data_IF_873623965265
#
_entry.id   IF_873623965265
#
_cell.length_a   1.000
_cell.length_b   1.000
_cell.length_c   1.000
_cell.angle_alpha   90.00
_cell.angle_beta   90.00
_cell.angle_gamma   90.00
#
_symmetry.space_group_name_H-M   'P 1'
#
loop_
_entity.id
_entity.type
_entity.pdbx_description
1 polymer ?
#
# COMPACT_ATOMS: atom_id res chain seq x y z
N UNK A 1 -12.54 5.29 -23.66
CA UNK A 1 -11.45 4.76 -22.21
C UNK A 1 -12.28 5.01 -21.09
N UNK A 2 -12.83 3.68 -20.49
CA UNK A 2 -12.93 4.24 -19.16
C UNK A 2 -11.95 4.24 -18.04
N UNK A 3 -11.52 5.61 -18.11
CA UNK A 3 -10.77 5.59 -16.85
C UNK A 3 -11.20 5.18 -15.48
N UNK A 4 -10.85 4.09 -15.01
CA UNK A 4 -11.05 3.65 -13.57
C UNK A 4 -10.62 4.49 -12.98
N UNK A 5 -11.43 5.23 -11.96
CA UNK A 5 -11.37 6.06 -11.34
C UNK A 5 -11.15 5.37 -10.01
N UNK A 6 -10.11 4.20 -10.09
CA UNK A 6 -9.87 3.59 -8.76
C UNK A 6 -10.16 4.01 -6.93
N UNK A 7 -9.35 5.43 -6.92
CA UNK A 7 -9.25 6.06 -5.75
C UNK A 7 -10.45 6.47 -5.33
N UNK A 8 -11.02 7.08 -6.52
CA UNK A 8 -12.30 7.59 -5.71
C UNK A 8 -14.09 6.74 -5.82
N UNK A 9 -13.73 5.97 -6.92
CA UNK A 9 -14.72 4.78 -6.53
C UNK A 9 -14.51 3.84 -5.33
N UNK A 10 -13.04 3.63 -4.89
CA UNK A 10 -13.20 3.09 -3.32
C UNK A 10 -13.65 3.86 -2.54
N UNK A 11 -13.18 5.54 -2.36
CA UNK A 11 -14.13 6.01 -1.40
C UNK A 11 -15.45 6.10 -1.25
N UNK A 12 -16.18 5.94 -2.18
CA UNK A 12 -17.61 6.17 -2.37
C UNK A 12 -18.20 4.85 -1.83
N UNK A 13 -17.61 3.34 -2.38
CA UNK A 13 -17.85 2.29 -1.18
C UNK A 13 -17.63 2.06 -0.53
N UNK A 14 -16.43 2.87 0.40
CA UNK A 14 -16.04 2.78 1.51
C UNK A 14 -17.34 3.31 2.31
N UNK A 15 -17.65 4.25 1.77
CA UNK A 15 -18.38 5.14 2.62
C UNK A 15 -19.70 4.69 2.81
N UNK A 16 -20.07 4.21 1.54
CA UNK A 16 -21.12 3.29 1.44
C UNK A 16 -22.17 2.13 2.67
N UNK A 17 -20.95 1.28 2.61
CA UNK A 17 -20.61 -0.12 3.62
C UNK A 17 -20.94 0.67 5.10
N UNK A 18 -19.94 1.70 5.45
CA UNK A 18 -19.90 2.40 6.90
C UNK A 18 -21.28 3.19 6.95
N UNK A 19 -21.43 4.05 6.18
CA UNK A 19 -22.63 4.39 6.60
C UNK A 19 -24.33 3.42 7.04
N UNK A 20 -24.25 2.38 5.81
CA UNK A 20 -25.22 1.15 6.07
C UNK A 20 -25.02 0.39 7.28
N UNK A 21 -23.79 0.54 7.98
CA UNK A 21 -23.74 -0.05 9.77
C UNK A 21 -23.04 -1.45 9.29
N UNK A 22 -22.30 -1.63 8.11
CA UNK A 22 -21.45 -2.71 8.00
C UNK A 22 -20.23 -2.62 9.13
N UNK A 23 -20.08 -3.95 9.64
CA UNK A 23 -19.06 -4.30 10.87
C UNK A 23 -17.69 -4.63 9.86
N UNK A 24 -18.00 -5.36 8.91
CA UNK A 24 -16.43 -5.44 8.15
C UNK A 24 -16.24 -4.83 6.68
N UNK A 25 -15.33 -4.06 6.56
CA UNK A 25 -15.09 -3.56 5.10
C UNK A 25 -13.60 -4.54 4.53
N UNK A 26 -14.27 -4.86 3.24
CA UNK A 26 -13.01 -5.75 2.85
C UNK A 26 -12.61 -4.83 1.37
N UNK A 27 -11.32 -4.35 1.15
CA UNK A 27 -10.83 -3.03 0.40
C UNK A 27 -9.86 -4.15 -0.57
N UNK A 28 -10.06 -4.06 -1.72
CA UNK A 28 -9.33 -4.88 -2.93
C UNK A 28 -9.63 -3.61 -4.38
N UNK A 29 -8.17 -4.13 -4.98
CA UNK A 29 -8.21 -3.05 -6.47
C UNK A 29 -9.07 -4.38 -7.43
N UNK A 30 -9.23 -3.61 -8.43
CA UNK A 30 -10.31 -4.10 -9.53
C UNK A 30 -9.85 -5.02 -9.91
N UNK A 31 -8.55 -5.73 -10.35
CA UNK A 31 -7.72 -6.38 -10.86
C UNK A 31 -7.34 -7.83 -9.76
N UNK A 32 -8.03 -7.87 -8.60
CA UNK A 32 -7.43 -8.82 -7.64
C UNK A 32 -8.57 -9.64 -7.65
N UNK A 33 -8.67 -10.74 -7.37
CA UNK A 33 -9.70 -12.05 -7.31
C UNK A 33 -9.67 -12.63 -5.92
N UNK A 34 -10.13 -12.56 -5.26
CA UNK A 34 -10.18 -13.45 -3.88
C UNK A 34 -10.66 -14.74 -4.20
N UNK A 35 -9.89 -15.89 -3.29
CA UNK A 35 -10.22 -16.91 -3.01
C UNK A 35 -11.54 -17.21 -2.72
N UNK A 36 -12.01 -18.30 -2.52
CA UNK A 36 -13.43 -18.80 -2.41
C UNK A 36 -13.33 -19.01 -1.02
N UNK A 37 -12.21 -18.79 0.26
CA UNK A 37 -12.42 -18.84 1.27
C UNK A 37 -11.38 -17.54 2.45
N UNK A 38 -11.21 -16.55 1.27
CA UNK A 38 -10.17 -15.60 1.79
C UNK A 38 -10.87 -14.47 2.96
N UNK A 39 -12.30 -14.15 2.57
CA UNK A 39 -13.01 -13.47 3.56
C UNK A 39 -13.32 -14.28 4.65
N UNK A 40 -13.68 -15.53 4.61
CA UNK A 40 -13.62 -16.77 5.62
C UNK A 40 -12.68 -16.58 6.43
N UNK A 41 -11.47 -16.97 6.24
CA UNK A 41 -9.99 -17.02 6.84
C UNK A 41 -9.81 -15.75 7.13
N UNK A 42 -9.95 -14.31 6.75
CA UNK A 42 -9.63 -13.13 7.49
C UNK A 42 -10.37 -12.80 8.90
N UNK A 43 -11.60 -13.43 8.66
CA UNK A 43 -12.71 -12.94 9.75
C UNK A 43 -12.61 -13.75 10.86
N UNK A 44 -12.21 -15.05 10.45
CA UNK A 44 -12.22 -16.32 11.53
C UNK A 44 -10.58 -16.29 12.18
N UNK A 45 -9.56 -15.85 11.31
CA UNK A 45 -8.50 -15.09 12.08
C UNK A 45 -8.12 -14.06 12.82
N UNK A 46 -9.79 -13.17 13.07
CA UNK A 46 -9.27 -11.62 13.57
C UNK A 46 -8.91 -11.48 15.55
N UNK A 47 -9.84 -12.22 15.98
CA UNK A 47 -10.05 -12.20 17.09
C UNK A 47 -8.86 -13.11 17.87
N UNK A 48 -8.00 -14.12 17.46
CA UNK A 48 -7.22 -14.66 17.48
C UNK A 48 -5.67 -13.49 17.25
N UNK A 49 -5.59 -13.27 16.06
CA UNK A 49 -4.52 -12.41 15.49
C UNK A 49 -4.68 -10.63 16.94
N UNK A 50 -5.96 -10.31 17.24
CA UNK A 50 -6.36 -9.65 18.21
C UNK A 50 -5.70 -9.94 19.80
N UNK A 51 -6.11 -11.08 20.15
CA UNK A 51 -5.75 -11.89 21.16
C UNK A 51 -4.15 -11.97 21.13
N UNK A 52 -3.49 -12.00 20.62
CA UNK A 52 -2.23 -12.67 20.58
C UNK A 52 -0.99 -11.27 20.25
N UNK A 53 -1.95 -10.19 19.37
CA UNK A 53 -0.89 -8.97 19.79
C UNK A 53 -1.40 -8.01 20.84
N UNK A 54 -2.60 -8.10 21.43
CA UNK A 54 -3.17 -7.20 22.38
C UNK A 54 -3.48 -5.82 22.09
N UNK A 55 -3.92 -5.37 20.62
CA UNK A 55 -4.18 -4.35 20.10
C UNK A 55 -5.22 -4.71 18.64
N UNK A 56 -6.13 -3.85 18.30
CA UNK A 56 -6.47 -3.89 17.16
C UNK A 56 -5.93 -3.70 15.84
N UNK A 57 -5.98 -4.52 14.71
CA UNK A 57 -5.43 -4.53 13.68
C UNK A 57 -6.31 -4.75 12.49
N UNK A 58 -5.33 -4.61 11.49
CA UNK A 58 -5.98 -4.55 9.94
C UNK A 58 -5.41 -5.50 9.71
N UNK A 59 -5.93 -6.41 9.45
CA UNK A 59 -5.62 -7.91 8.59
C UNK A 59 -5.96 -7.61 6.99
N UNK A 60 -4.78 -8.83 6.29
CA UNK A 60 -4.78 -9.11 4.84
C UNK A 60 -4.64 -10.33 4.24
N UNK A 61 -4.74 -10.32 3.17
CA UNK A 61 -4.66 -11.45 2.61
C UNK A 61 -3.42 -11.80 2.46
N UNK A 62 -2.69 -13.31 2.19
CA UNK A 62 -1.34 -13.37 1.38
C UNK A 62 -1.61 -13.46 0.07
N UNK A 63 -1.11 -11.90 -0.82
CA UNK A 63 -1.11 -12.18 -2.31
C UNK A 63 -0.27 -12.83 -2.74
N UNK A 64 -1.22 -13.69 -3.53
CA UNK A 64 -0.53 -14.67 -4.57
C UNK A 64 -0.68 -14.26 -6.41
N UNK A 65 0.50 -14.71 -7.12
CA UNK A 65 0.23 -14.19 -8.40
C UNK A 65 -0.79 -15.37 -9.13
N UNK A 66 -1.51 -14.83 -9.73
CA UNK A 66 -2.77 -15.26 -10.45
C UNK A 66 -2.39 -16.08 -11.29
N UNK A 67 -1.21 -15.94 -11.68
CA UNK A 67 -0.48 -16.76 -13.23
C UNK A 67 0.20 -18.06 -12.87
N UNK A 68 1.05 -17.91 -11.85
CA UNK A 68 1.59 -18.64 -11.17
C UNK A 68 1.43 -18.36 -9.73
N UNK A 69 0.40 -19.69 -9.28
CA UNK A 69 -0.42 -19.66 -7.46
C UNK A 69 1.29 -19.75 -6.66
N UNK A 70 2.37 -20.36 -7.14
CA UNK A 70 3.43 -21.04 -6.18
C UNK A 70 4.34 -19.75 -5.70
N UNK A 71 3.83 -18.75 -6.52
CA UNK A 71 4.41 -17.64 -5.79
C UNK A 71 3.80 -16.49 -5.56
N UNK A 72 4.17 -15.48 -4.84
CA UNK A 72 4.00 -14.44 -4.53
C UNK A 72 3.72 -13.41 -5.44
N UNK A 73 2.22 -12.68 -5.69
CA UNK A 73 2.51 -11.08 -6.67
C UNK A 73 3.83 -10.14 -6.13
N UNK A 74 4.03 -10.32 -5.13
CA UNK A 74 4.72 -8.97 -4.64
C UNK A 74 5.81 -9.33 -3.84
N UNK A 75 6.99 -9.06 -3.71
CA UNK A 75 8.17 -9.06 -2.59
C UNK A 75 8.19 -9.51 -1.82
N UNK A 76 7.96 -10.47 -1.05
CA UNK A 76 8.00 -10.02 0.91
C UNK A 76 9.35 -9.82 1.57
N UNK A 77 9.46 -8.75 2.41
CA UNK A 77 10.60 -9.04 2.94
C UNK A 77 10.49 -9.61 4.18
N UNK A 78 11.00 -10.99 4.90
CA UNK A 78 11.05 -11.49 5.87
C UNK A 78 12.29 -11.46 6.68
N UNK A 79 12.55 -10.75 7.81
CA UNK A 79 13.35 -10.23 8.66
C UNK A 79 14.62 -10.05 7.99
N UNK A 80 15.95 -10.61 7.66
CA UNK A 80 16.91 -11.09 6.37
C UNK A 80 16.52 -11.58 5.00
N UNK A 81 15.67 -12.26 5.23
CA UNK A 81 14.90 -12.95 4.07
C UNK A 81 13.90 -11.90 3.15
N UNK A 82 14.40 -12.82 1.90
CA UNK A 82 12.90 -12.30 0.73
C UNK A 82 12.72 -13.19 0.41
N UNK A 83 11.56 -13.62 -0.19
CA UNK A 83 10.76 -14.58 -0.23
C UNK A 83 10.03 -14.18 -1.21
N UNK A 84 8.97 -15.11 -1.79
CA UNK A 84 7.86 -15.04 -3.08
C UNK A 84 7.59 -16.21 -2.98
N UNK A 85 8.20 -17.46 -2.49
CA UNK A 85 7.26 -18.62 -2.27
C UNK A 85 6.02 -18.89 -1.14
N UNK A 86 4.93 -19.23 -1.89
CA UNK A 86 4.00 -19.03 -0.89
C UNK A 86 3.92 -20.23 0.11
N UNK A 87 4.45 -21.24 -0.41
CA UNK A 87 4.95 -22.26 1.05
C UNK A 87 5.89 -21.98 1.97
N UNK A 88 6.57 -20.92 1.75
CA UNK A 88 7.53 -20.35 3.11
C UNK A 88 6.72 -19.45 4.05
N UNK A 89 5.56 -18.71 3.10
CA UNK A 89 5.01 -17.86 4.04
C UNK A 89 3.90 -18.09 4.80
N UNK A 90 3.72 -19.65 4.20
CA UNK A 90 2.24 -20.25 5.18
C UNK A 90 2.79 -20.85 6.09
N UNK A 91 3.89 -20.85 6.51
CA UNK A 91 4.41 -21.83 7.58
C UNK A 91 3.68 -20.90 8.65
N UNK A 92 3.80 -19.38 8.69
CA UNK A 92 3.47 -18.60 9.71
C UNK A 92 1.61 -18.96 10.00
N UNK A 93 1.01 -18.51 11.56
CA UNK A 93 -0.32 -18.21 10.95
C UNK A 93 -0.61 -17.07 10.51
N UNK A 94 0.25 -15.75 10.94
CA UNK A 94 0.06 -14.54 10.83
C UNK A 94 1.55 -13.50 11.08
N UNK A 95 2.10 -12.60 10.36
CA UNK A 95 3.07 -12.13 10.26
C UNK A 95 2.65 -10.75 10.14
N UNK A 96 3.74 -9.62 10.66
CA UNK A 96 3.72 -8.50 10.54
C UNK A 96 4.10 -7.96 8.84
N UNK A 97 3.61 -7.88 8.13
CA UNK A 97 3.38 -6.98 6.84
C UNK A 97 2.50 -7.28 6.04
N UNK A 98 2.29 -6.39 5.40
CA UNK A 98 1.01 -6.57 4.43
C UNK A 98 1.14 -5.88 2.87
N UNK A 99 0.24 -5.88 1.85
CA UNK A 99 0.17 -5.34 1.04
C UNK A 99 -0.90 -4.98 0.26
N UNK A 100 -1.29 -3.95 1.38
CA UNK A 100 -2.61 -3.21 1.21
C UNK A 100 -3.37 -2.65 0.16
N UNK A 101 -5.01 -3.08 0.03
CA UNK A 101 -5.81 -3.08 -0.94
C UNK A 101 -5.99 -4.39 -1.77
N UNK A 102 -5.54 -5.14 -1.14
CA UNK A 102 -5.39 -6.51 -1.58
C UNK A 102 -5.79 -7.82 -1.09
N UNK A 103 -7.46 -7.80 -0.60
CA UNK A 103 -7.81 -8.60 0.16
C UNK A 103 -7.73 -8.27 1.37
N UNK A 104 -7.44 -6.25 2.20
CA UNK A 104 -7.56 -5.69 3.17
C UNK A 104 -8.67 -5.74 4.13
N UNK A 105 -9.09 -6.44 5.08
CA UNK A 105 -9.88 -6.73 5.99
C UNK A 105 -9.76 -5.53 7.20
N UNK A 106 -10.70 -4.49 7.23
CA UNK A 106 -11.08 -3.75 8.01
C UNK A 106 -11.83 -3.52 9.42
N UNK A 107 -12.01 -3.41 10.37
CA UNK A 107 -13.31 -3.38 11.51
C UNK A 107 -13.79 -2.42 11.42
N UNK A 108 -14.85 -1.94 11.33
CA UNK A 108 -15.77 -0.92 11.77
C UNK A 108 -15.21 0.30 12.21
N UNK A 109 -15.00 -0.53 13.69
CA UNK A 109 -14.02 0.15 15.00
C UNK A 109 -12.83 0.93 14.64
N UNK A 110 -12.03 0.20 14.10
CA UNK A 110 -10.74 0.84 13.19
C UNK A 110 -10.95 2.20 12.07
N UNK A 111 -12.14 1.71 11.91
CA UNK A 111 -12.79 2.79 10.74
C UNK A 111 -12.98 4.40 11.51
N UNK A 112 -14.06 4.26 12.64
CA UNK A 112 -14.49 5.08 13.94
C UNK A 112 -13.23 5.52 14.28
N UNK A 113 -12.33 4.79 14.52
CA UNK A 113 -10.94 5.82 15.81
C UNK A 113 -9.89 6.47 14.44
N UNK A 114 -9.49 5.63 13.02
CA UNK A 114 -8.82 6.71 11.96
C UNK A 114 -9.25 7.51 11.10
N UNK A 115 -10.15 6.80 10.62
CA UNK A 115 -11.06 7.48 9.54
C UNK A 115 -11.15 6.99 8.52
N UNK A 116 -11.80 7.41 6.99
CA UNK A 116 -11.87 6.58 5.87
C UNK A 116 -10.80 7.30 5.21
N UNK A 117 -10.46 6.61 4.05
CA UNK A 117 -9.39 6.77 2.80
C UNK A 117 -9.79 8.33 2.39
N UNK A 118 -8.08 8.69 2.32
CA UNK A 118 -8.28 10.22 1.95
C UNK A 118 -8.75 10.19 0.53
N UNK A 119 -9.70 10.81 -0.03
CA UNK A 119 -9.92 10.95 -1.73
C UNK A 119 -9.18 11.54 -2.37
N UNK A 120 -8.62 12.82 -1.42
CA UNK A 120 -7.66 13.60 -2.51
C UNK A 120 -6.57 13.32 -2.69
N UNK A 121 -6.11 12.30 -2.17
CA UNK A 121 -5.02 11.35 -2.83
C UNK A 121 -4.96 10.74 -4.38
N UNK A 122 -6.11 10.22 -4.40
CA UNK A 122 -6.81 9.89 -5.82
C UNK A 122 -6.21 8.78 -6.02
N UNK A 123 -4.72 8.57 -6.04
CA UNK A 123 -3.89 7.12 -6.61
C UNK A 123 -2.24 7.65 -6.25
N UNK A 124 -1.96 6.37 -5.85
CA UNK A 124 -0.50 6.31 -5.27
C UNK A 124 -0.24 6.67 -4.17
N UNK A 125 -0.08 6.37 -2.99
CA UNK A 125 0.13 6.89 -1.68
C UNK A 125 -1.30 7.00 -1.02
N UNK A 126 -2.74 6.64 -1.23
CA UNK A 126 -3.73 7.04 -0.12
C UNK A 126 -3.55 4.87 0.67
N UNK A 127 -3.29 4.12 -0.20
CA UNK A 127 -2.95 3.16 0.34
C UNK A 127 -1.78 3.17 1.69
N UNK A 128 -0.77 3.97 1.30
CA UNK A 128 0.65 4.21 1.95
C UNK A 128 -0.26 4.76 3.56
N UNK A 129 -0.81 5.80 3.28
CA UNK A 129 -1.08 7.20 4.02
C UNK A 129 -1.94 6.68 5.32
N UNK A 130 -2.97 5.20 4.57
CA UNK A 130 -3.90 4.51 5.27
C UNK A 130 -3.30 4.19 6.58
N UNK A 131 -2.80 3.12 5.80
CA UNK A 131 -1.46 1.95 6.46
C UNK A 131 -0.87 2.73 7.83
N UNK A 132 0.18 3.92 7.54
CA UNK A 132 1.02 4.88 8.40
C UNK A 132 -0.14 5.76 9.49
N UNK A 133 -1.33 5.51 9.08
CA UNK A 133 -2.19 6.41 10.11
C UNK A 133 -2.60 5.38 10.83
N UNK A 134 -3.00 3.97 10.50
CA UNK A 134 -2.75 3.21 11.97
C UNK A 134 -2.35 2.75 12.35
N UNK A 135 -0.76 2.91 12.00
CA UNK A 135 0.61 2.53 12.74
C UNK A 135 0.24 3.31 13.61
N UNK A 136 0.53 5.01 13.66
CA UNK A 136 0.60 5.89 14.19
C UNK A 136 -0.42 6.01 15.10
N UNK A 137 -2.01 5.61 15.29
CA UNK A 137 -2.94 5.23 15.77
C UNK A 137 -3.16 3.81 17.03
N UNK A 138 -1.99 2.84 16.59
CA UNK A 138 -1.42 1.82 17.61
C UNK A 138 -2.17 1.05 16.81
N UNK A 139 -2.76 1.09 15.84
CA UNK A 139 -3.50 -0.22 14.79
C UNK A 139 -2.41 -0.73 14.56
N UNK A 140 -2.41 -2.34 14.80
CA UNK A 140 -1.12 -3.67 13.96
C UNK A 140 -1.52 -3.73 12.72
N UNK A 141 -1.06 -4.09 11.86
CA UNK A 141 -0.93 -4.68 10.33
C UNK A 141 -0.52 -6.22 10.22
N UNK A 142 -1.25 -6.81 9.50
CA UNK A 142 -1.15 -8.31 9.89
C UNK A 142 -1.41 -8.98 8.64
N UNK A 143 -0.79 -10.50 8.17
CA UNK A 143 -1.37 -10.79 6.52
C UNK A 143 -1.51 -12.41 7.87
N UNK A 144 -2.45 -12.69 6.82
CA UNK A 144 -2.97 -14.09 7.54
C UNK A 144 -2.92 -15.17 6.16
N UNK A 145 -1.61 -16.06 6.29
CA UNK A 145 -1.40 -16.66 5.09
C UNK A 145 -2.59 -17.49 4.38
N UNK A 146 -3.63 -18.21 5.57
CA UNK A 146 -4.14 -18.91 5.27
C UNK A 146 -5.55 -18.35 4.19
N UNK A 147 -5.60 -16.63 4.58
CA UNK A 147 -6.18 -16.27 3.02
C UNK A 147 -5.70 -15.91 2.06
N UNK A 148 -6.10 -16.29 0.82
CA UNK A 148 -5.35 -15.88 -0.52
C UNK A 148 -6.20 -15.02 -1.06
N UNK A 149 -5.30 -14.15 -1.52
CA UNK A 149 -6.00 -13.06 -2.60
C UNK A 149 -5.07 -13.13 -3.88
N UNK A 150 -5.70 -13.34 -5.24
CA UNK A 150 -4.90 -13.53 -6.13
C UNK A 150 -4.67 -12.35 -7.11
N UNK A 151 -3.25 -11.84 -7.83
CA UNK A 151 -3.35 -10.29 -8.11
C UNK A 151 -2.11 -10.43 -9.00
N UNK A 152 -2.25 -9.80 -10.58
CA UNK A 152 -1.40 -9.95 -11.39
C UNK A 152 0.34 -9.51 -11.07
N UNK A 153 0.85 -10.01 -11.19
CA UNK A 153 2.73 -9.80 -10.69
C UNK A 153 2.87 -8.09 -11.07
N UNK A 154 3.14 -7.63 -10.14
CA UNK A 154 2.89 -6.50 -9.91
C UNK A 154 4.41 -5.70 -11.46
N UNK A 155 4.37 -5.32 -12.68
CA UNK A 155 5.15 -4.85 -13.18
C UNK A 155 5.49 -3.51 -13.45
N UNK A 156 5.51 -2.98 -12.38
CA UNK A 156 5.66 -1.81 -11.93
C UNK A 156 7.28 -1.51 -12.41
N UNK A 157 7.09 -0.05 -13.27
CA UNK A 157 8.59 0.77 -14.29
C UNK A 157 9.78 0.73 -13.19
N UNK A 158 10.66 0.24 -12.92
CA UNK A 158 11.68 0.53 -12.41
C UNK A 158 12.79 1.48 -13.13
N UNK A 159 12.95 2.61 -12.65
CA UNK A 159 14.31 3.42 -13.06
C UNK A 159 15.62 3.16 -12.21
N UNK A 160 16.74 3.08 -13.37
CA UNK A 160 18.04 3.14 -12.55
C UNK A 160 18.63 4.33 -11.85
N UNK A 161 18.98 4.52 -10.86
CA UNK A 161 19.16 5.81 -10.39
C UNK A 161 20.28 6.56 -10.89
N UNK A 162 21.02 5.80 -10.88
CA UNK A 162 22.43 5.77 -12.19
C UNK A 162 22.37 5.24 -13.12
N UNK A 163 22.31 5.59 -14.58
CA UNK A 163 21.96 5.02 -15.91
C UNK A 163 23.69 4.26 -15.57
N UNK A 164 23.14 2.99 -16.65
CA UNK A 164 23.83 1.21 -16.12
C UNK A 164 24.34 0.61 -14.92
N UNK A 165 24.02 1.65 -14.05
CA UNK A 165 23.93 0.58 -12.65
C UNK A 165 22.90 0.33 -12.19
N UNK A 166 22.48 -0.51 -12.43
CA UNK A 166 21.35 -1.56 -11.57
C UNK A 166 20.94 -1.91 -10.30
N UNK A 167 21.72 -1.52 -9.54
CA UNK A 167 22.27 -2.20 -8.18
C UNK A 167 20.70 -1.12 -7.17
N UNK A 168 20.93 0.31 -8.03
CA UNK A 168 19.86 1.33 -7.75
C UNK A 168 18.73 1.45 -7.96
N UNK A 169 17.70 1.32 -7.69
CA UNK A 169 16.25 1.51 -8.60
C UNK A 169 15.22 1.72 -7.58
N UNK A 170 14.30 3.07 -8.37
CA UNK A 170 13.18 3.76 -7.63
C UNK A 170 12.16 3.24 -8.93
N UNK A 171 10.84 3.39 -8.14
CA UNK A 171 9.69 3.54 -8.92
C UNK A 171 9.39 4.45 -9.59
N UNK A 172 9.56 4.41 -10.78
CA UNK A 172 9.10 5.50 -11.73
C UNK A 172 7.63 5.61 -12.22
N UNK A 173 6.75 6.63 -12.01
CA UNK A 173 5.35 6.77 -12.57
C UNK A 173 5.35 7.54 -13.53
N UNK A 174 4.24 7.05 -14.23
CA UNK A 174 3.94 8.03 -15.61
C UNK A 174 3.88 9.35 -15.25
N UNK A 175 4.38 10.11 -16.08
CA UNK A 175 4.66 11.69 -16.44
C UNK A 175 3.02 12.49 -16.09
N UNK A 176 2.44 12.06 -16.62
CA UNK A 176 1.02 12.57 -16.87
C UNK A 176 0.22 12.87 -15.16
N UNK A 177 0.90 11.84 -14.05
CA UNK A 177 0.13 11.50 -13.21
C UNK A 177 1.18 11.44 -12.30
N UNK A 178 2.69 11.44 -12.43
CA UNK A 178 3.56 11.52 -11.31
C UNK A 178 3.64 12.81 -10.37
N UNK A 179 2.57 13.68 -10.38
CA UNK A 179 2.24 15.02 -9.40
C UNK A 179 1.24 14.46 -8.50
N UNK A 180 0.59 13.08 -8.72
CA UNK A 180 -0.01 12.82 -6.98
C UNK A 180 0.54 11.75 -6.54
N UNK A 181 1.92 11.28 -6.80
CA UNK A 181 2.90 10.29 -6.50
C UNK A 181 3.58 11.29 -5.67
N UNK A 182 4.02 12.45 -6.02
CA UNK A 182 4.72 13.06 -5.33
C UNK A 182 4.18 14.39 -4.47
N UNK A 183 3.29 14.86 -4.27
CA UNK A 183 2.43 15.54 -3.42
C UNK A 183 1.72 14.28 -2.08
N UNK A 184 1.90 13.04 -2.69
CA UNK A 184 1.42 12.01 -1.63
C UNK A 184 3.08 11.60 -0.46
N UNK A 185 3.63 11.43 -1.27
CA UNK A 185 4.77 11.53 -0.83
C UNK A 185 5.26 12.15 0.35
N UNK A 186 5.28 13.81 -0.52
CA UNK A 186 5.23 15.06 0.58
C UNK A 186 4.44 14.82 2.23
N UNK A 187 3.69 14.52 1.66
CA UNK A 187 2.14 14.58 2.62
C UNK A 187 2.36 13.29 3.91
N UNK A 188 2.53 12.27 3.84
CA UNK A 188 3.20 10.45 4.17
C UNK A 188 4.29 11.29 4.75
N UNK A 189 5.46 11.62 4.40
CA UNK A 189 6.60 12.21 5.11
C UNK A 189 6.30 13.41 5.63
N UNK A 190 5.78 14.35 5.91
CA UNK A 190 5.68 15.36 6.87
C UNK A 190 4.71 14.89 8.18
N UNK A 191 3.48 14.37 8.07
CA UNK A 191 2.61 13.67 8.65
C UNK A 191 3.27 12.76 9.65
N UNK A 192 3.58 11.87 9.29
CA UNK A 192 4.03 10.68 9.70
C UNK A 192 5.62 10.72 10.27
N UNK A 193 5.98 10.71 11.87
CA UNK A 193 7.24 10.83 12.14
C UNK A 193 8.26 9.13 12.09
N UNK A 194 7.41 8.64 11.96
CA UNK A 194 7.96 7.31 11.76
C UNK A 194 8.55 6.83 10.14
N UNK A 195 7.94 7.86 9.30
CA UNK A 195 8.28 7.63 7.63
C UNK A 195 9.27 8.80 7.54
N UNK A 196 9.89 9.40 8.41
CA UNK A 196 10.72 10.73 8.15
C UNK A 196 12.02 10.53 7.94
N UNK A 197 12.89 9.40 8.43
CA UNK A 197 13.79 9.01 8.16
C UNK A 197 14.13 7.94 6.97
N UNK A 198 13.22 8.11 5.96
CA UNK A 198 12.69 7.71 4.66
C UNK A 198 12.92 8.37 3.26
N UNK A 199 12.82 9.69 4.49
CA UNK A 199 12.53 10.87 3.70
C UNK A 199 13.27 11.49 2.90
N UNK A 200 14.75 11.56 3.09
CA UNK A 200 15.88 11.97 2.75
C UNK A 200 16.47 11.13 1.59
N UNK A 201 16.56 9.70 1.55
CA UNK A 201 16.59 8.55 0.58
C UNK A 201 15.92 8.66 -0.16
N UNK A 202 14.31 9.30 -0.15
CA UNK A 202 13.28 9.27 -1.24
C UNK A 202 13.57 10.38 -2.32
N UNK A 203 13.86 11.49 -1.58
CA UNK A 203 14.35 12.85 -2.17
C UNK A 203 15.60 12.90 -2.75
N UNK A 204 16.71 12.19 -2.11
CA UNK A 204 17.83 12.05 -3.10
C UNK A 204 18.05 11.11 -4.46
N UNK A 205 17.56 9.93 -4.08
CA UNK A 205 17.07 9.47 -5.44
C UNK A 205 15.99 9.83 -6.26
N UNK A 206 15.05 10.41 -6.13
CA UNK A 206 14.32 11.17 -7.03
C UNK A 206 15.30 12.19 -7.16
N UNK A 207 16.19 13.43 -7.14
CA UNK A 207 16.78 14.45 -7.52
C UNK A 207 17.54 13.42 -8.42
N UNK A 208 18.84 12.83 -7.71
CA UNK A 208 19.77 12.07 -8.49
C UNK A 208 19.23 11.60 -9.95
N UNK A 209 18.38 10.31 -9.68
CA UNK A 209 17.19 10.05 -11.48
C UNK A 209 16.99 11.01 -11.91
N UNK A 210 16.70 12.32 -11.68
CA UNK A 210 15.96 13.00 -12.40
C UNK A 210 17.06 13.94 -13.53
N UNK A 211 18.14 14.10 -12.75
CA UNK A 211 19.83 14.86 -12.91
C UNK A 211 19.98 13.46 -13.85
N UNK A 212 20.53 13.13 -13.69
CA UNK A 212 21.39 11.59 -14.47
C UNK A 212 20.35 10.74 -15.87
N UNK A 213 19.36 11.65 -15.44
CA UNK A 213 18.55 11.35 -16.94
C UNK A 213 18.07 12.14 -17.95
N UNK A 214 18.66 13.54 -17.32
CA UNK A 214 17.99 14.94 -17.81
C UNK A 214 16.41 14.93 -17.82
N UNK A 215 16.17 14.57 -17.06
CA UNK A 215 14.39 14.69 -16.87
C UNK A 215 14.04 16.33 -15.61
N UNK A 216 14.63 17.39 -16.56
CA UNK A 216 14.40 18.60 -15.33
C UNK A 216 13.41 19.02 -15.10
N UNK A 217 12.31 18.79 -16.37
CA UNK A 217 10.71 19.05 -16.19
C UNK A 217 10.10 18.02 -15.01
N UNK A 218 10.33 17.05 -15.03
CA UNK A 218 9.94 16.20 -13.88
C UNK A 218 10.27 16.55 -12.30
N UNK A 219 11.93 17.24 -12.47
CA UNK A 219 12.53 17.02 -11.09
C UNK A 219 11.78 18.88 -10.59
N UNK A 220 11.48 19.69 -11.46
CA UNK A 220 10.57 20.81 -11.22
C UNK A 220 9.14 20.54 -10.69
N UNK A 221 8.78 19.80 -11.28
CA UNK A 221 7.08 18.70 -10.85
C UNK A 221 7.90 17.91 -9.65
N UNK A 222 8.34 17.45 -9.20
CA UNK A 222 8.61 16.46 -7.76
C UNK A 222 9.17 17.61 -7.39
N UNK A 223 9.80 18.87 -7.13
CA UNK A 223 10.22 19.69 -6.31
C UNK A 223 8.86 20.53 -5.61
N UNK A 224 8.02 21.05 -6.97
CA UNK A 224 6.43 21.54 -6.64
C UNK A 224 5.64 20.70 -5.43
N UNK A 225 5.51 20.02 -6.68
CA UNK A 225 4.56 18.96 -5.72
C UNK A 225 5.02 18.52 -4.81
N UNK A 226 5.80 17.69 -4.58
CA UNK A 226 6.26 17.12 -2.91
C UNK A 226 6.06 18.61 -1.87
N UNK A 227 6.60 19.31 -2.09
CA UNK A 227 6.35 21.03 -1.18
C UNK A 227 5.06 20.97 -0.80
N UNK A 228 3.90 20.78 -2.11
CA UNK A 228 2.74 21.02 -1.89
C UNK A 228 2.26 20.12 -0.92
N UNK A 229 2.27 18.44 -0.77
CA UNK A 229 2.04 17.56 0.02
C UNK A 229 2.32 17.83 1.23
N UNK A 230 3.69 18.44 1.94
CA UNK A 230 4.77 18.54 2.76
C UNK A 230 3.34 19.70 3.41
N UNK A 231 2.83 20.46 2.43
CA UNK A 231 2.32 21.84 3.21
C UNK A 231 0.55 21.60 3.36
N UNK A 232 0.34 19.98 3.13
CA UNK A 232 -1.03 19.70 2.65
C UNK A 232 -2.28 20.35 1.62
N UNK A 233 -1.19 21.01 0.48
CA UNK A 233 -1.97 21.41 -0.55
C UNK A 233 -2.72 20.91 -1.66
N UNK A 234 -4.40 20.09 -1.71
CA UNK A 234 -4.66 19.45 -2.43
C UNK A 234 -5.46 20.01 -3.48
#
# INVERSE_FOLDING_TARGET
IRLSLVGSEMCIRDRYMYDNGYEWLVMMDDDGIPDKNEIKNLIQSYDKVVSAVGKEVILNALVADKDDKDYTAFLWARGSRRTTKITELQKEQFFNDIHPFNGTLVKRSVIEKIGMIKKEMFIWGDEKEYMARAIHNGIGLYTVPAAIHYHPKEKGRKGNIIPFISKYQILVKPEKMSHYYYRNEGFVYNTYPEKKKHMIVFCTAQIVYNITHFRFVELAKFIKYFREGMHNKY
#
